data_IF_856663923620
#
_entry.id   IF_856663923620
#
_cell.length_a   1.000
_cell.length_b   1.000
_cell.length_c   1.000
_cell.angle_alpha   90.00
_cell.angle_beta   90.00
_cell.angle_gamma   90.00
#
_symmetry.space_group_name_H-M   'P 1'
#
loop_
_entity.id
_entity.type
_entity.pdbx_description
1 polymer ?
#
# COMPACT_ATOMS: atom_id res chain seq x y z
N UNK A 1 -5.96 15.53 2.57
CA UNK A 1 -6.99 13.90 1.92
C UNK A 1 -7.18 13.07 2.68
N UNK A 2 -8.27 12.48 3.33
CA UNK A 2 -8.54 11.60 4.42
C UNK A 2 -8.89 10.18 3.52
N UNK A 3 -8.01 9.08 4.42
CA UNK A 3 -7.82 7.95 4.19
C UNK A 3 -8.41 7.51 4.57
N UNK A 4 -9.84 6.77 3.66
CA UNK A 4 -11.16 5.67 4.32
C UNK A 4 -10.40 4.25 4.67
N UNK A 5 -9.64 3.49 3.59
CA UNK A 5 -9.59 2.36 3.62
C UNK A 5 -8.21 2.07 2.79
N UNK A 6 -7.39 1.22 3.25
CA UNK A 6 -5.98 0.60 2.59
C UNK A 6 -6.12 -0.96 2.17
N UNK A 7 -6.36 -2.22 1.31
CA UNK A 7 -6.27 -3.38 1.39
C UNK A 7 -5.43 -3.96 0.20
N UNK A 8 -4.86 -5.39 0.74
CA UNK A 8 -4.34 -5.60 -0.27
C UNK A 8 -5.13 -7.07 -0.34
N UNK A 9 -5.09 -7.78 -2.09
CA UNK A 9 -5.47 -9.02 -2.51
C UNK A 9 -4.73 -9.85 -2.78
N UNK A 10 -4.70 -10.61 -2.77
CA UNK A 10 -4.01 -11.72 -3.81
C UNK A 10 -4.39 -12.09 -5.00
N UNK A 11 -4.49 -11.84 -6.25
CA UNK A 11 -5.65 -12.53 -7.38
C UNK A 11 -5.27 -13.65 -7.19
N UNK A 12 -6.89 -14.31 -7.68
CA UNK A 12 -6.65 -16.21 -7.66
C UNK A 12 -6.76 -16.10 -9.55
N UNK A 13 -6.76 -17.17 -9.62
CA UNK A 13 -6.77 -17.88 -11.54
C UNK A 13 -8.47 -17.59 -11.49
N UNK A 14 -9.37 -16.91 -12.18
CA UNK A 14 -10.02 -16.36 -12.91
C UNK A 14 -10.34 -17.00 -14.26
N UNK A 15 -9.25 -17.22 -14.84
CA UNK A 15 -9.60 -18.15 -16.28
C UNK A 15 -8.01 -18.83 -16.27
N UNK A 16 -8.14 -19.93 -17.08
CA UNK A 16 -6.99 -21.05 -17.24
C UNK A 16 -5.77 -20.78 -17.64
N UNK A 17 -5.58 -19.55 -17.92
CA UNK A 17 -4.50 -19.07 -18.69
C UNK A 17 -4.16 -18.07 -18.21
N UNK A 18 -5.07 -16.78 -17.00
CA UNK A 18 -4.64 -16.01 -17.13
C UNK A 18 -3.20 -15.93 -16.35
N UNK A 19 -2.46 -14.84 -16.22
CA UNK A 19 -0.77 -14.74 -15.38
C UNK A 19 -1.39 -13.80 -14.04
N UNK A 20 -2.93 -13.36 -13.74
CA UNK A 20 -3.75 -12.74 -12.71
C UNK A 20 -3.31 -13.10 -11.08
N UNK A 21 -3.02 -14.80 -11.17
CA UNK A 21 -2.37 -15.20 -9.54
C UNK A 21 -1.17 -15.19 -9.66
N UNK A 22 0.00 -14.63 -10.22
CA UNK A 22 1.12 -14.19 -9.93
C UNK A 22 1.17 -12.71 -9.38
N UNK A 23 -0.38 -12.07 -9.48
CA UNK A 23 -0.33 -10.51 -8.86
C UNK A 23 -0.97 -10.46 -7.46
N UNK A 24 -0.04 -9.11 -6.87
CA UNK A 24 -1.14 -8.82 -5.68
C UNK A 24 -1.81 -7.72 -6.30
N UNK A 25 -3.27 -7.38 -5.67
CA UNK A 25 -3.62 -6.21 -6.30
C UNK A 25 -4.25 -5.49 -4.71
N UNK A 26 -2.81 -4.32 -4.13
CA UNK A 26 -3.39 -3.09 -3.25
C UNK A 26 -4.31 -2.11 -3.86
N UNK A 27 -4.85 -1.74 -3.05
CA UNK A 27 -6.36 -0.44 -3.05
C UNK A 27 -6.00 0.19 -1.83
N UNK A 28 -6.13 1.30 -2.24
CA UNK A 28 -6.29 2.95 -1.36
C UNK A 28 -8.00 3.40 -1.90
N UNK A 29 -8.45 3.49 -0.87
CA UNK A 29 -9.93 4.48 -0.95
C UNK A 29 -9.62 5.78 0.05
N UNK A 30 -9.75 6.73 -0.64
CA UNK A 30 -9.87 7.91 0.03
C UNK A 30 -10.69 8.57 -0.47
N UNK A 31 -11.07 10.20 0.79
CA UNK A 31 -11.77 11.15 -0.09
C UNK A 31 -11.10 12.63 -0.50
N UNK A 32 -11.04 13.38 -1.36
CA UNK A 32 -10.17 14.19 -1.67
C UNK A 32 -11.04 15.45 -2.64
N UNK A 33 -11.02 16.62 -1.89
CA UNK A 33 -12.00 17.76 -1.81
C UNK A 33 -13.77 16.80 -1.79
N UNK A 34 -14.21 16.22 -1.24
CA UNK A 34 -15.74 15.68 -0.93
C UNK A 34 -16.06 14.93 -1.75
N UNK A 35 -14.76 13.90 -2.58
CA UNK A 35 -15.02 13.22 -3.69
C UNK A 35 -13.73 11.72 -3.37
N UNK A 36 -15.18 10.77 -3.37
CA UNK A 36 -14.50 9.54 -3.01
C UNK A 36 -13.77 9.32 -4.22
N UNK A 37 -12.57 9.10 -3.87
CA UNK A 37 -11.31 8.50 -5.20
C UNK A 37 -11.03 6.66 -4.72
N UNK A 38 -9.97 6.04 -5.34
CA UNK A 38 -9.58 4.55 -5.46
C UNK A 38 -8.33 4.79 -6.47
N UNK A 39 -7.34 4.57 -5.81
CA UNK A 39 -5.91 4.06 -6.68
C UNK A 39 -5.49 2.94 -6.30
N UNK A 40 -5.28 2.03 -7.15
CA UNK A 40 -5.12 0.85 -6.93
C UNK A 40 -3.48 0.24 -7.72
N UNK A 41 -2.52 -0.78 -6.81
CA UNK A 41 -1.47 -0.83 -7.46
C UNK A 41 -1.50 -2.43 -7.82
N UNK A 42 -1.04 -2.39 -9.18
CA UNK A 42 -0.96 -4.09 -9.47
C UNK A 42 0.59 -4.75 -9.28
N UNK A 43 1.10 -5.59 -8.76
CA UNK A 43 2.14 -6.21 -8.77
C UNK A 43 2.75 -7.43 -8.76
N UNK A 44 3.94 -7.76 -8.79
CA UNK A 44 4.52 -9.58 -9.07
C UNK A 44 4.17 -10.13 -7.13
N UNK A 45 3.22 -10.71 -6.90
CA UNK A 45 3.25 -11.56 -5.63
C UNK A 45 4.57 -12.04 -5.22
N UNK A 46 5.40 -12.22 -5.64
CA UNK A 46 7.15 -12.95 -5.27
C UNK A 46 7.80 -11.91 -4.86
N UNK A 47 7.21 -10.34 -5.24
CA UNK A 47 8.23 -9.20 -4.35
C UNK A 47 7.76 -9.26 -2.74
N UNK A 48 6.65 -9.78 -2.60
CA UNK A 48 6.51 -9.77 -1.24
C UNK A 48 7.50 -10.55 -0.30
N UNK A 49 7.76 -11.29 -1.06
CA UNK A 49 8.67 -12.93 -0.44
C UNK A 49 10.15 -12.19 0.10
N UNK A 50 10.88 -11.06 -0.53
CA UNK A 50 11.71 -10.27 -0.26
C UNK A 50 11.98 -8.75 0.37
N UNK A 51 10.61 -9.00 1.35
CA UNK A 51 10.24 -7.21 1.97
C UNK A 51 11.46 -6.87 2.44
N UNK A 52 12.44 -8.15 3.38
CA UNK A 52 13.47 -7.99 4.24
C UNK A 52 14.28 -7.22 3.53
N UNK A 53 14.33 -7.20 1.99
CA UNK A 53 15.62 -6.19 1.35
C UNK A 53 15.26 -4.87 0.97
N UNK A 54 13.97 -4.13 1.39
CA UNK A 54 13.54 -2.92 1.45
C UNK A 54 12.70 -2.46 2.75
N UNK A 55 12.18 -2.99 3.25
CA UNK A 55 11.92 -2.53 4.79
C UNK A 55 11.99 -3.41 5.40
N UNK A 56 12.13 -2.61 6.73
CA UNK A 56 12.59 -3.30 8.04
C UNK A 56 11.76 -4.48 9.07
N UNK A 57 11.19 -5.18 7.83
CA UNK A 57 10.34 -5.94 8.49
C UNK A 57 11.07 -6.99 7.83
N UNK A 58 10.49 -8.56 8.89
CA UNK A 58 11.10 -10.04 8.51
C UNK A 58 9.85 -11.03 7.95
N UNK A 59 9.03 -10.59 8.47
CA UNK A 59 7.81 -11.11 8.61
C UNK A 59 6.47 -10.58 8.07
N UNK A 60 5.53 -10.95 7.27
CA UNK A 60 4.37 -10.87 7.08
C UNK A 60 2.76 -11.11 7.76
N UNK A 61 2.83 -10.77 8.42
CA UNK A 61 2.01 -9.59 8.57
C UNK A 61 3.29 -8.54 9.26
N UNK A 62 3.02 -7.59 8.38
CA UNK A 62 4.32 -6.95 8.94
C UNK A 62 3.88 -5.69 10.30
N UNK A 63 2.09 -5.73 10.37
CA UNK A 63 2.19 -4.98 11.83
C UNK A 63 0.56 -5.85 12.36
N UNK A 64 0.63 -5.48 13.77
CA UNK A 64 -0.46 -6.40 13.84
C UNK A 64 -1.09 -5.81 15.32
N UNK A 65 -2.51 -5.61 15.27
CA UNK A 65 -3.28 -4.47 15.80
C UNK A 65 -4.57 -5.38 16.55
N UNK A 66 -4.04 -5.91 17.68
CA UNK A 66 -5.16 -7.17 18.56
C UNK A 66 -5.37 -7.91 17.48
N UNK A 67 -6.54 -8.22 16.68
CA UNK A 67 -6.94 -8.95 15.88
C UNK A 67 -6.70 -8.92 14.33
N UNK A 68 -6.25 -7.49 14.19
CA UNK A 68 -6.28 -7.08 12.79
C UNK A 68 -4.67 -7.32 12.44
N UNK A 69 -4.74 -8.33 11.24
CA UNK A 69 -2.98 -8.48 10.46
C UNK A 69 -2.94 -7.59 9.54
N UNK A 70 -1.76 -6.71 9.32
CA UNK A 70 -2.04 -5.86 8.17
C UNK A 70 -0.11 -6.19 7.41
N UNK A 71 -0.59 -6.76 6.39
CA UNK A 71 -0.07 -7.37 5.51
C UNK A 71 1.04 -6.35 4.42
N UNK A 72 1.99 -6.66 3.92
CA UNK A 72 2.63 -5.70 3.35
C UNK A 72 1.55 -5.18 2.01
N UNK A 73 1.03 -6.26 0.92
CA UNK A 73 -0.15 -5.75 0.40
C UNK A 73 -1.28 -4.64 0.87
N UNK A 74 -1.17 -4.49 1.56
CA UNK A 74 -2.16 -3.87 2.52
C UNK A 74 -1.42 -2.23 2.22
N UNK A 75 -0.15 -2.32 2.40
CA UNK A 75 0.46 -0.89 2.63
C UNK A 75 0.90 -0.45 1.59
N UNK A 76 1.15 -1.30 0.22
CA UNK A 76 1.81 -0.65 -1.29
C UNK A 76 0.95 0.84 -1.75
N UNK A 77 -0.61 0.52 -2.09
CA UNK A 77 -0.74 1.83 -2.47
C UNK A 77 -0.73 2.80 -1.78
N UNK A 78 -0.83 2.77 -0.62
CA UNK A 78 -0.63 4.04 0.45
C UNK A 78 0.68 4.77 0.12
N UNK A 79 1.52 3.83 0.36
CA UNK A 79 3.13 3.87 0.41
C UNK A 79 3.31 4.13 -0.94
N UNK A 80 2.78 4.12 -2.28
CA UNK A 80 3.15 4.36 -3.55
C UNK A 80 2.19 5.98 -4.01
N UNK A 81 1.26 6.53 -3.16
CA UNK A 81 0.63 7.40 -3.15
C UNK A 81 1.19 8.47 -2.48
N UNK A 82 1.64 8.53 -0.93
CA UNK A 82 2.85 9.12 -0.56
C UNK A 82 3.89 9.50 -1.23
N UNK A 83 4.64 8.51 -1.89
CA UNK A 83 6.00 8.41 -2.79
C UNK A 83 6.05 9.50 -4.26
N UNK A 84 4.66 9.30 -4.24
CA UNK A 84 4.43 10.04 -5.69
C UNK A 84 2.71 10.64 -5.27
N UNK A 85 2.63 11.79 -4.74
CA UNK A 85 1.45 12.71 -4.31
C UNK A 85 0.31 12.53 -5.63
N UNK A 86 1.16 12.95 -7.04
CA UNK A 86 0.67 13.19 -8.24
C UNK A 86 -0.33 12.18 -8.82
N UNK A 87 -0.19 10.44 -8.30
CA UNK A 87 -0.38 9.46 -8.06
C UNK A 87 -2.02 9.94 -7.77
N UNK A 88 -2.56 10.64 -6.64
CA UNK A 88 -4.08 10.90 -6.29
C UNK A 88 -5.00 11.07 -7.65
N UNK A 89 -4.67 11.38 -8.91
CA UNK A 89 -5.02 11.47 -10.13
C UNK A 89 -5.03 10.28 -10.30
N UNK A 90 -4.25 8.89 -10.49
CA UNK A 90 -4.59 7.63 -11.42
C UNK A 90 -5.51 7.10 -10.55
N UNK A 91 -6.06 6.60 -11.54
CA UNK A 91 -6.87 4.85 -10.97
C UNK A 91 -6.09 3.69 -10.76
N UNK A 92 -5.30 3.39 -11.38
CA UNK A 92 -4.63 2.88 -11.48
C UNK A 92 -3.08 2.96 -11.71
N UNK A 93 -1.79 1.61 -11.30
CA UNK A 93 -0.55 1.25 -11.17
C UNK A 93 -0.31 0.23 -11.48
N UNK A 94 0.76 -0.11 -12.33
CA UNK A 94 1.38 -2.07 -12.53
C UNK A 94 2.59 -1.66 -12.66
N UNK A 95 3.35 -2.87 -11.55
CA UNK A 95 4.77 -2.87 -11.41
C UNK A 95 4.93 -4.31 -11.65
N UNK A 96 5.93 -4.14 -12.26
CA UNK A 96 6.41 -5.44 -13.06
C UNK A 96 8.46 -5.37 -12.48
N UNK A 97 8.17 -4.61 -12.36
CA UNK A 97 10.09 -4.59 -12.17
C UNK A 97 10.49 -4.55 -10.71
N UNK A 98 11.62 -5.21 -10.10
CA UNK A 98 11.88 -5.22 -8.99
C UNK A 98 12.44 -4.00 -8.51
N UNK A 99 13.10 -3.53 -9.02
CA UNK A 99 14.00 -2.88 -8.42
C UNK A 99 12.94 -1.24 -8.23
N UNK A 100 11.82 -0.83 -8.97
CA UNK A 100 10.59 -0.46 -9.22
C UNK A 100 10.04 -0.29 -7.92
N UNK A 101 9.67 -1.52 -7.52
CA UNK A 101 9.25 -1.78 -6.59
C UNK A 101 9.44 -1.37 -5.27
N UNK A 102 10.84 -1.99 -5.09
CA UNK A 102 12.14 -1.76 -4.31
C UNK A 102 12.12 -0.33 -3.50
N UNK A 103 12.51 0.51 -4.79
CA UNK A 103 12.19 1.89 -4.28
C UNK A 103 10.99 2.88 -4.45
N UNK A 104 9.84 2.24 -3.68
CA UNK A 104 8.62 2.40 -3.44
C UNK A 104 9.16 3.01 -1.83
N UNK A 105 9.69 1.93 -1.34
CA UNK A 105 10.25 1.66 -0.11
C UNK A 105 11.42 2.42 0.77
N UNK A 106 12.05 3.09 -0.15
CA UNK A 106 13.30 3.81 0.08
C UNK A 106 12.77 4.95 0.92
N UNK A 107 13.12 4.93 2.18
CA UNK A 107 13.33 6.35 3.00
C UNK A 107 11.64 6.11 3.28
N UNK A 108 11.07 5.67 3.78
CA UNK A 108 9.65 5.36 4.21
C UNK A 108 9.69 5.57 5.96
N UNK A 109 9.41 6.49 6.64
CA UNK A 109 8.78 6.57 7.62
C UNK A 109 7.81 5.64 8.02
N UNK A 110 8.23 4.64 8.98
CA UNK A 110 7.59 3.47 9.26
C UNK A 110 7.00 3.40 10.47
N UNK A 111 7.22 4.59 11.38
CA UNK A 111 6.83 4.76 12.34
C UNK A 111 5.27 5.61 12.08
N UNK A 112 5.51 6.76 11.10
CA UNK A 112 4.06 7.43 10.54
C UNK A 112 3.20 6.38 9.83
N UNK A 113 3.63 5.44 9.42
CA UNK A 113 2.89 4.61 8.49
C UNK A 113 1.84 3.91 9.54
N UNK A 114 2.88 3.54 10.68
CA UNK A 114 2.03 2.47 11.53
C UNK A 114 1.17 3.68 12.32
N UNK A 115 1.00 4.15 12.59
CA UNK A 115 0.16 5.52 13.66
C UNK A 115 -1.07 6.02 12.45
N UNK A 116 -0.45 5.47 11.19
CA UNK A 116 -1.74 5.91 9.72
C UNK A 116 -2.87 4.99 9.73
N UNK A 117 -1.95 3.77 10.04
CA UNK A 117 -2.68 1.78 9.69
C UNK A 117 -3.30 1.72 11.13
N UNK A 118 -3.16 2.44 12.45
CA UNK A 118 -3.82 1.91 13.54
C UNK A 118 -5.16 2.98 13.86
N UNK A 119 -5.00 3.78 13.18
CA UNK A 119 -6.45 4.85 13.00
C UNK A 119 -7.06 4.02 11.68
N UNK A 120 -6.70 3.99 10.60
CA UNK A 120 -7.39 3.48 9.46
C UNK A 120 -8.33 1.69 9.84
N UNK A 121 -7.43 1.34 10.65
CA UNK A 121 -7.92 0.30 10.81
C UNK A 121 -8.76 0.23 12.16
N UNK A 122 -8.94 1.01 12.75
CA UNK A 122 -9.68 1.20 13.97
C UNK A 122 -11.24 2.23 13.38
N UNK A 123 -11.25 2.40 11.77
CA UNK A 123 -12.66 2.54 11.19
C UNK A 123 -12.65 4.19 11.30
N UNK A 124 -12.13 4.61 11.76
CA UNK A 124 -11.65 5.83 11.97
C UNK A 124 -11.52 6.89 10.86
N UNK A 125 -10.42 6.45 9.48
CA UNK A 125 -10.24 7.08 8.41
C UNK A 125 -9.03 7.97 9.37
N UNK A 126 -7.84 8.33 8.12
CA UNK A 126 -7.02 9.61 8.63
C UNK A 126 -6.63 10.36 7.79
N UNK A 127 -6.28 11.36 8.03
CA UNK A 127 -6.31 13.03 7.67
C UNK A 127 -4.99 13.07 7.51
N UNK A 128 -4.45 12.53 6.29
CA UNK A 128 -3.60 12.99 5.64
C UNK A 128 -3.07 14.86 4.98
N UNK A 129 -2.80 15.38 6.37
CA UNK A 129 -2.10 16.63 5.85
C UNK A 129 -1.33 16.76 4.65
N UNK A 130 -0.43 15.90 4.93
CA UNK A 130 1.02 15.96 4.10
C UNK A 130 1.62 14.44 3.72
N UNK A 131 2.11 14.14 2.64
CA UNK A 131 2.59 13.08 2.54
C UNK A 131 4.45 13.08 2.95
N UNK A 132 5.12 14.31 3.38
CA UNK A 132 6.29 14.42 3.61
C UNK A 132 6.21 13.91 5.26
N UNK A 133 5.29 13.77 6.08
CA UNK A 133 5.44 13.11 7.07
C UNK A 133 5.49 11.98 6.97
N UNK A 134 5.68 10.41 6.08
CA UNK A 134 5.68 9.60 5.78
C UNK A 134 7.20 9.10 4.94
N UNK A 135 7.92 10.44 4.66
CA UNK A 135 9.65 10.27 4.10
C UNK A 135 10.33 10.67 4.88
N UNK A 136 10.97 10.26 5.28
CA UNK A 136 12.22 11.00 5.87
C UNK A 136 13.72 11.89 4.70
N UNK A 137 13.55 12.66 5.49
CA UNK A 137 14.52 13.78 4.60
C UNK A 137 15.97 13.05 4.23
#
# INVERSE_FOLDING_TARGET
MEIKSSKGVELVKDKSNSPEEFFNRSELVYEDKGREQKFSVLYLRYFDEKLHEFTPFTENPVMIFGDNEIMLKDLVAFIALVKNPGYKHRRKMYINEYEEYKELFSGVNWEAVKQAFLKINDGKGFDMESTLEFIHA
#
